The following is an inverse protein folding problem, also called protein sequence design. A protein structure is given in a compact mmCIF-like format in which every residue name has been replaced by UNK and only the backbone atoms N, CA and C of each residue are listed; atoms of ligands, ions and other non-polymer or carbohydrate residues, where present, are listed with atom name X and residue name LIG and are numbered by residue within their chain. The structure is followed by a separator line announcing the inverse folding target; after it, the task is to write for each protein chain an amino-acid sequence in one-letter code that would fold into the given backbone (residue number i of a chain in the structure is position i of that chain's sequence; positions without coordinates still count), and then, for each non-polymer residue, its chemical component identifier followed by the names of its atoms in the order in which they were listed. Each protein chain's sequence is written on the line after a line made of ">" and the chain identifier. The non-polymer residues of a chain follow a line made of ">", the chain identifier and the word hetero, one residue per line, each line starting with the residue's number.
data_IF_039455042771
#
_entry.id   IF_039455042771
#
_cell.length_a   1.000
_cell.length_b   1.000
_cell.length_c   1.000
_cell.angle_alpha   90.00
_cell.angle_beta   90.00
_cell.angle_gamma   90.00
#
_symmetry.space_group_name_H-M   'P 1'
#
loop_
_entity.id
_entity.type
_entity.pdbx_description
1 polymer ?
#
# COMPACT_ATOMS: atom_id res chain seq x y z
N UNK A 1 -32.21 39.80 -26.31
CA UNK A 1 -31.27 40.54 -26.28
C UNK A 1 -30.18 39.82 -25.47
N UNK A 2 -29.34 39.68 -26.30
CA UNK A 2 -27.83 39.80 -25.91
C UNK A 2 -27.14 39.80 -24.44
N UNK A 3 -26.45 38.19 -24.91
CA UNK A 3 -25.18 37.95 -25.53
C UNK A 3 -23.86 38.92 -24.96
N UNK A 4 -23.30 38.46 -23.43
CA UNK A 4 -21.87 38.37 -24.41
C UNK A 4 -20.92 37.76 -23.23
N UNK A 5 -20.07 36.50 -22.63
CA UNK A 5 -18.91 35.97 -22.96
C UNK A 5 -18.49 37.10 -21.30
N UNK A 6 -17.96 35.98 -20.48
CA UNK A 6 -16.37 34.87 -21.27
C UNK A 6 -16.28 33.78 -20.51
N UNK A 7 -16.02 32.81 -21.86
CA UNK A 7 -15.64 31.45 -22.01
C UNK A 7 -13.68 31.92 -21.26
N UNK A 8 -13.23 30.91 -21.13
CA UNK A 8 -11.80 30.49 -20.69
C UNK A 8 -11.34 30.40 -19.42
N UNK A 9 -11.12 29.39 -18.93
CA UNK A 9 -10.17 28.81 -18.09
C UNK A 9 -10.13 27.57 -18.16
N UNK A 10 -9.08 27.01 -18.77
CA UNK A 10 -8.09 25.51 -18.64
C UNK A 10 -8.80 24.45 -17.96
N UNK A 11 -8.98 23.33 -18.07
CA UNK A 11 -8.70 21.81 -18.79
C UNK A 11 -7.69 21.31 -17.68
N UNK A 12 -8.57 21.18 -16.29
CA UNK A 12 -7.82 20.39 -15.34
C UNK A 12 -7.19 19.05 -15.60
N UNK A 13 -5.85 18.58 -16.13
CA UNK A 13 -5.25 17.80 -16.28
C UNK A 13 -6.02 16.32 -15.63
N UNK A 14 -6.54 16.04 -15.83
CA UNK A 14 -7.05 14.64 -14.91
C UNK A 14 -6.48 13.52 -14.86
N UNK A 15 -5.49 13.68 -15.69
CA UNK A 15 -4.29 12.41 -15.83
C UNK A 15 -3.94 11.52 -14.57
N UNK A 16 -4.09 12.45 -13.30
CA UNK A 16 -3.65 11.60 -12.15
C UNK A 16 -4.84 10.37 -11.54
N UNK A 17 -6.10 10.16 -11.74
CA UNK A 17 -7.41 9.76 -11.50
C UNK A 17 -7.46 8.48 -12.46
N UNK A 18 -6.54 8.19 -13.36
CA UNK A 18 -6.58 7.02 -14.30
C UNK A 18 -6.21 5.56 -14.06
N UNK A 19 -5.62 5.47 -12.27
CA UNK A 19 -4.53 4.04 -12.80
C UNK A 19 -5.20 2.58 -11.95
N UNK A 20 -6.51 3.04 -11.26
CA UNK A 20 -7.07 1.76 -11.10
C UNK A 20 -8.13 1.19 -11.90
N UNK A 21 -8.70 1.99 -12.48
CA UNK A 21 -10.24 1.26 -13.14
C UNK A 21 -9.85 0.71 -14.52
N UNK A 22 -8.58 1.50 -14.91
CA UNK A 22 -8.41 0.75 -16.52
C UNK A 22 -7.81 -0.38 -16.49
N UNK A 23 -7.58 -1.34 -16.40
CA UNK A 23 -7.06 -2.59 -16.41
C UNK A 23 -7.45 -4.02 -16.46
N UNK A 24 -8.59 -3.96 -16.73
CA UNK A 24 -9.70 -4.58 -16.90
C UNK A 24 -9.79 -4.57 -18.62
N UNK A 25 -9.27 -4.63 -19.23
CA UNK A 25 -9.22 -4.74 -21.16
C UNK A 25 -8.08 -6.57 -20.94
N UNK A 26 -9.46 -7.08 -21.51
CA UNK A 26 -8.90 -8.31 -22.66
C UNK A 26 -8.29 -7.76 -23.48
N UNK A 27 -6.72 -7.57 -23.25
CA UNK A 27 -5.77 -7.50 -24.62
C UNK A 27 -5.53 -8.94 -25.30
N UNK A 28 -5.21 -9.10 -26.72
CA UNK A 28 -5.45 -9.96 -27.48
C UNK A 28 -3.81 -10.95 -27.67
N UNK A 29 -3.23 -10.32 -27.14
CA UNK A 29 -1.47 -10.54 -26.63
C UNK A 29 -1.13 -9.75 -25.65
N UNK A 30 -0.47 -10.97 -24.56
CA UNK A 30 0.38 -10.13 -23.66
C UNK A 30 1.61 -9.38 -23.78
N UNK A 31 1.96 -8.21 -23.43
CA UNK A 31 2.88 -7.74 -24.20
C UNK A 31 3.71 -7.22 -22.73
N UNK A 32 4.38 -7.43 -21.74
CA UNK A 32 5.39 -7.54 -20.80
C UNK A 32 6.27 -6.03 -21.06
N UNK A 33 6.44 -6.22 -22.37
CA UNK A 33 7.51 -4.89 -22.38
C UNK A 33 6.38 -3.73 -22.36
N UNK A 34 4.92 -3.51 -22.66
CA UNK A 34 4.45 -2.36 -22.57
C UNK A 34 4.19 -1.77 -20.65
N UNK A 35 4.20 -3.20 -19.91
CA UNK A 35 3.99 -3.01 -18.49
C UNK A 35 4.89 -2.30 -18.15
N UNK A 36 6.73 -2.70 -18.13
CA UNK A 36 7.01 -2.37 -17.72
C UNK A 36 7.80 -0.91 -18.33
N UNK A 37 7.16 -0.25 -19.50
CA UNK A 37 7.27 0.77 -20.06
C UNK A 37 6.59 1.81 -19.02
N UNK A 38 5.36 1.00 -19.03
CA UNK A 38 4.68 2.24 -18.01
C UNK A 38 5.40 2.08 -16.73
N UNK A 39 5.62 1.40 -15.90
CA UNK A 39 6.68 1.43 -14.58
C UNK A 39 7.76 2.45 -14.84
N UNK A 40 8.45 1.93 -15.84
CA UNK A 40 9.93 3.00 -16.27
C UNK A 40 9.20 4.56 -15.97
N UNK A 41 8.62 4.99 -17.22
CA UNK A 41 7.68 6.26 -16.65
C UNK A 41 7.44 6.53 -15.87
N UNK A 42 6.25 5.35 -14.64
CA UNK A 42 5.94 5.99 -12.88
C UNK A 42 7.51 6.46 -12.24
N UNK A 43 8.34 5.07 -12.04
CA UNK A 43 9.44 5.30 -11.51
C UNK A 43 9.98 6.93 -11.82
N UNK A 44 9.97 7.48 -13.00
CA UNK A 44 10.63 8.58 -13.75
C UNK A 44 10.16 9.66 -13.27
N UNK A 45 8.52 9.65 -12.92
CA UNK A 45 8.18 10.62 -12.17
C UNK A 45 8.13 11.19 -11.07
N UNK A 46 8.51 9.61 -9.92
CA UNK A 46 8.77 9.78 -8.89
C UNK A 46 9.93 9.88 -8.55
N UNK A 47 11.31 9.90 -9.14
CA UNK A 47 12.34 10.29 -9.11
C UNK A 47 12.15 11.61 -9.18
N UNK A 48 11.64 12.39 -10.01
CA UNK A 48 12.11 13.92 -10.67
C UNK A 48 11.11 14.34 -8.99
N UNK A 49 10.12 13.94 -8.43
CA UNK A 49 8.88 14.74 -7.61
C UNK A 49 10.29 14.10 -6.23
N UNK A 50 11.06 13.24 -5.76
CA UNK A 50 11.84 12.81 -4.73
C UNK A 50 13.43 13.59 -5.32
N UNK A 51 13.47 13.86 -5.94
CA UNK A 51 14.29 15.42 -6.26
C UNK A 51 14.12 16.62 -5.97
N UNK A 52 13.30 16.75 -6.16
CA UNK A 52 12.56 18.20 -6.11
C UNK A 52 12.67 18.28 -4.39
N UNK A 53 12.24 17.08 -3.44
CA UNK A 53 12.13 17.20 -2.39
C UNK A 53 13.01 17.95 -1.51
N UNK A 54 14.95 16.80 -2.18
CA UNK A 54 15.84 16.49 -1.62
C UNK A 54 16.82 18.07 -1.33
N UNK A 55 15.86 18.97 -2.18
CA UNK A 55 16.70 20.17 -2.24
C UNK A 55 15.57 21.29 -1.25
N UNK A 56 14.72 20.61 -0.26
CA UNK A 56 14.09 21.46 1.04
C UNK A 56 14.15 20.50 1.97
N UNK A 57 15.19 19.48 1.97
CA UNK A 57 15.53 18.52 3.49
C UNK A 57 15.97 19.21 4.52
N UNK A 58 15.86 19.64 5.65
CA UNK A 58 16.59 20.11 6.32
C UNK A 58 16.86 19.18 7.74
N UNK A 59 16.87 17.98 7.42
CA UNK A 59 16.65 16.83 8.19
C UNK A 59 18.39 16.79 8.41
N UNK A 60 18.58 15.98 9.43
CA UNK A 60 19.84 15.16 9.77
C UNK A 60 21.10 14.45 8.72
N UNK A 61 22.03 14.11 8.82
CA UNK A 61 22.71 13.83 8.21
C UNK A 61 22.38 12.33 7.50
N UNK A 62 21.94 11.27 9.08
CA UNK A 62 21.75 10.18 8.36
C UNK A 62 20.39 9.86 7.48
N UNK A 63 19.57 11.04 8.19
CA UNK A 63 18.10 10.85 6.82
C UNK A 63 18.42 11.60 5.46
N UNK A 64 19.45 12.06 5.29
CA UNK A 64 19.96 12.19 3.77
C UNK A 64 20.21 10.99 3.32
N UNK A 65 21.57 10.55 4.09
CA UNK A 65 21.89 9.49 3.91
C UNK A 65 20.64 8.21 3.02
N UNK A 66 19.62 7.69 4.29
CA UNK A 66 18.98 7.01 3.78
C UNK A 66 17.95 7.45 2.96
N UNK A 67 17.74 8.56 3.28
CA UNK A 67 17.29 9.03 1.63
C UNK A 67 17.99 9.34 0.09
N UNK A 68 18.88 9.48 0.44
CA UNK A 68 19.77 8.90 -0.91
C UNK A 68 19.52 7.78 -1.07
N UNK A 69 20.30 6.88 -0.32
CA UNK A 69 19.87 5.38 -0.83
C UNK A 69 18.53 4.67 -1.22
N UNK A 70 17.43 5.36 -0.75
CA UNK A 70 16.09 4.80 -1.41
C UNK A 70 15.87 5.87 -3.38
N UNK A 71 16.99 7.24 -3.22
CA UNK A 71 16.67 7.35 -4.90
C UNK A 71 17.78 6.34 -5.58
N UNK A 72 18.81 6.06 -4.54
CA UNK A 72 19.58 5.30 -5.90
C UNK A 72 19.05 3.87 -6.12
N UNK A 73 18.18 3.34 -4.88
CA UNK A 73 17.47 2.23 -5.49
C UNK A 73 16.14 2.16 -6.32
N UNK A 74 15.37 3.29 -6.19
CA UNK A 74 14.54 3.86 -7.69
C UNK A 74 15.11 4.20 -8.35
N UNK A 75 16.31 4.78 -8.91
CA UNK A 75 16.95 4.93 -10.34
C UNK A 75 18.08 3.53 -10.99
N UNK A 76 18.08 2.84 -9.82
CA UNK A 76 18.67 1.49 -10.54
C UNK A 76 17.83 0.68 -11.12
N UNK A 77 16.68 0.32 -9.81
CA UNK A 77 15.18 -0.29 -10.64
C UNK A 77 14.77 0.27 -11.84
N UNK A 78 14.44 1.66 -12.39
CA UNK A 78 14.51 1.99 -13.50
C UNK A 78 15.44 1.71 -14.49
N UNK A 79 16.65 1.59 -14.11
CA UNK A 79 17.97 1.50 -15.35
C UNK A 79 17.96 -0.17 -15.48
N UNK A 80 17.54 -1.18 -14.78
CA UNK A 80 17.38 -2.61 -14.87
C UNK A 80 16.21 -3.34 -15.67
N UNK A 81 14.75 -1.65 -15.64
CA UNK A 81 13.91 -1.91 -16.56
C UNK A 81 14.09 -1.38 -17.82
N UNK A 82 14.77 -0.24 -18.24
CA UNK A 82 14.95 0.46 -19.20
C UNK A 82 15.98 -1.05 -19.92
N UNK A 83 17.39 -1.12 -19.30
CA UNK A 83 18.15 -1.97 -19.85
C UNK A 83 17.22 -3.24 -20.78
N UNK A 84 16.14 -3.94 -19.90
CA UNK A 84 16.10 -4.74 -20.07
C UNK A 84 14.99 -4.24 -21.40
N UNK A 85 13.78 -3.14 -21.61
CA UNK A 85 13.32 -3.02 -22.23
C UNK A 85 14.05 -2.22 -23.91
N UNK A 86 15.51 -1.82 -23.93
CA UNK A 86 16.31 -1.95 -24.54
C UNK A 86 16.49 -3.13 -25.68
N UNK A 87 15.98 -4.82 -25.05
CA UNK A 87 15.90 -5.87 -25.56
C UNK A 87 14.60 -6.57 -25.94
N UNK A 88 13.62 -5.50 -26.41
CA UNK A 88 12.55 -5.87 -26.43
C UNK A 88 12.07 -7.43 -26.62
N UNK A 89 12.67 -7.59 -27.75
CA UNK A 89 12.41 -9.02 -28.59
C UNK A 89 12.37 -10.00 -27.01
N UNK A 90 13.34 -9.90 -26.49
CA UNK A 90 13.51 -11.34 -25.19
C UNK A 90 12.91 -11.11 -24.11
N UNK A 91 12.24 -10.09 -24.21
CA UNK A 91 11.01 -9.97 -22.65
C UNK A 91 9.98 -10.61 -22.73
N UNK A 92 10.10 -11.58 -22.45
CA UNK A 92 8.82 -12.41 -22.06
C UNK A 92 8.52 -12.25 -20.44
N UNK A 93 7.07 -13.18 -20.42
CA UNK A 93 6.57 -12.88 -18.97
C UNK A 93 7.53 -13.38 -18.14
N UNK A 94 8.65 -14.35 -17.85
CA UNK A 94 8.97 -15.03 -17.03
C UNK A 94 9.96 -14.13 -16.57
N UNK A 95 10.78 -13.39 -17.82
CA UNK A 95 12.09 -12.54 -17.82
C UNK A 95 11.59 -11.62 -17.12
N UNK A 96 10.64 -10.45 -17.15
CA UNK A 96 9.46 -9.65 -16.44
C UNK A 96 9.67 -10.17 -15.49
N UNK A 97 9.16 -10.84 -15.03
CA UNK A 97 9.19 -11.42 -13.35
C UNK A 97 10.20 -11.66 -12.74
N UNK A 98 10.99 -12.16 -13.65
CA UNK A 98 12.61 -12.62 -12.21
C UNK A 98 13.41 -11.30 -12.45
N UNK A 99 12.87 -9.93 -13.85
CA UNK A 99 13.94 -9.28 -13.33
C UNK A 99 13.17 -7.90 -11.92
N UNK A 100 11.74 -7.91 -11.39
CA UNK A 100 10.87 -7.17 -10.56
C UNK A 100 11.31 -8.14 -9.70
N UNK A 101 11.35 -9.15 -9.58
CA UNK A 101 11.50 -10.23 -8.08
C UNK A 101 13.00 -9.72 -7.90
N UNK A 102 14.03 -10.05 -8.94
CA UNK A 102 15.67 -9.45 -8.32
C UNK A 102 15.09 -8.00 -7.31
N UNK A 103 14.72 -7.07 -8.22
CA UNK A 103 14.07 -5.46 -7.78
C UNK A 103 13.48 -5.11 -6.47
N UNK A 104 12.86 -6.07 -6.13
CA UNK A 104 11.75 -6.03 -5.35
C UNK A 104 12.90 -6.66 -3.83
N UNK A 105 13.65 -7.71 -4.00
CA UNK A 105 13.76 -8.41 -3.17
C UNK A 105 15.30 -7.61 -2.87
N UNK A 106 15.53 -6.35 -3.68
CA UNK A 106 17.07 -6.04 -3.46
C UNK A 106 16.20 -4.87 -2.39
N UNK A 107 15.41 -3.98 -2.52
CA UNK A 107 14.56 -2.93 -1.54
C UNK A 107 13.89 -3.78 -0.31
N UNK A 108 13.00 -4.80 -0.30
CA UNK A 108 13.39 -5.23 1.33
C UNK A 108 14.15 -6.13 1.76
N UNK A 109 15.70 -6.07 1.51
CA UNK A 109 16.98 -6.42 2.08
C UNK A 109 17.17 -5.38 2.99
N UNK A 110 17.08 -4.02 1.77
CA UNK A 110 17.14 -2.82 2.80
C UNK A 110 16.45 -2.53 3.71
N UNK A 111 14.90 -2.50 3.65
CA UNK A 111 14.14 -2.46 4.37
C UNK A 111 14.65 -3.12 5.80
N UNK A 112 14.72 -4.28 5.69
CA UNK A 112 15.27 -4.82 7.01
C UNK A 112 16.13 -4.63 7.51
N UNK A 113 17.56 -4.22 6.44
CA UNK A 113 18.44 -4.39 7.56
C UNK A 113 18.83 -2.99 8.69
N UNK A 114 17.10 -2.08 8.35
CA UNK A 114 17.67 -0.68 8.96
C UNK A 114 18.24 0.11 9.10
N UNK A 115 18.12 0.16 7.10
CA UNK A 115 18.88 1.36 6.66
C UNK A 115 18.32 2.52 6.84
N UNK A 116 16.71 2.53 6.70
CA UNK A 116 15.67 3.92 6.62
C UNK A 116 15.29 4.29 8.02
N UNK A 117 16.17 3.68 8.96
CA UNK A 117 15.27 3.83 10.44
C UNK A 117 15.50 4.93 10.69
N UNK A 118 16.50 5.75 10.20
CA UNK A 118 16.74 7.43 10.82
C UNK A 118 15.91 8.45 9.65
N UNK A 119 15.28 7.81 8.81
CA UNK A 119 14.35 8.60 7.99
C UNK A 119 12.81 7.54 7.80
N UNK A 120 11.86 7.93 8.42
CA UNK A 120 10.60 7.66 7.80
C UNK A 120 9.99 8.09 6.09
N UNK A 121 10.34 9.19 5.91
CA UNK A 121 10.16 9.23 4.28
C UNK A 121 10.76 8.87 3.71
N UNK A 122 12.15 7.98 3.74
CA UNK A 122 13.25 7.74 2.65
C UNK A 122 12.50 5.91 3.00
N UNK A 123 12.02 5.54 4.43
CA UNK A 123 11.32 3.99 3.95
C UNK A 123 10.07 4.32 3.42
N UNK A 124 9.40 5.15 3.68
CA UNK A 124 8.10 5.55 3.06
C UNK A 124 7.90 5.28 1.79
N UNK A 125 9.35 5.91 0.59
CA UNK A 125 9.33 6.08 -0.23
C UNK A 125 10.14 4.44 -0.91
N UNK A 126 10.82 3.61 -0.17
CA UNK A 126 11.40 2.41 -0.54
C UNK A 126 10.10 1.49 -0.40
N UNK A 127 8.97 1.52 0.30
CA UNK A 127 8.26 0.62 0.27
C UNK A 127 7.19 1.28 -0.73
N UNK A 128 6.80 2.41 -1.25
CA UNK A 128 5.79 2.67 -2.01
C UNK A 128 6.69 2.36 -3.24
N UNK A 129 7.87 2.12 -3.55
CA UNK A 129 8.58 1.59 -4.69
C UNK A 129 8.47 -0.04 -4.74
N UNK A 130 8.59 -0.75 -3.62
CA UNK A 130 8.05 -2.14 -3.68
C UNK A 130 6.69 -2.54 -4.44
N UNK A 131 6.16 -1.66 -3.74
CA UNK A 131 4.49 -1.85 -3.78
C UNK A 131 4.20 -1.82 -5.57
N UNK A 132 5.22 -0.63 -6.30
CA UNK A 132 4.37 -0.67 -7.79
C UNK A 132 5.41 -1.79 -8.45
N UNK A 133 6.83 -1.88 -7.96
CA UNK A 133 7.48 -3.58 -8.92
C UNK A 133 6.14 -4.59 -8.61
N UNK A 134 5.98 -4.86 -7.17
CA UNK A 134 4.89 -5.64 -7.25
C UNK A 134 3.75 -5.80 -8.35
N UNK A 135 3.06 -4.75 -8.31
CA UNK A 135 1.72 -4.30 -8.76
C UNK A 135 2.10 -4.71 -10.16
N UNK A 136 3.29 -3.92 -11.19
CA UNK A 136 3.51 -4.49 -12.44
C UNK A 136 4.00 -6.16 -12.41
N UNK A 137 4.30 -6.72 -11.80
CA UNK A 137 4.79 -8.30 -11.56
C UNK A 137 3.27 -9.04 -11.88
N UNK A 138 2.14 -8.79 -10.67
CA UNK A 138 1.02 -8.95 -10.94
C UNK A 138 0.22 -9.17 -12.40
N UNK A 139 0.17 -7.98 -12.98
CA UNK A 139 0.02 -7.64 -14.06
C UNK A 139 0.23 -8.47 -15.13
N UNK A 140 1.68 -8.48 -15.08
CA UNK A 140 2.57 -9.47 -15.81
C UNK A 140 2.16 -11.05 -16.09
N UNK A 141 1.75 -11.41 -14.79
CA UNK A 141 0.93 -13.11 -14.11
C UNK A 141 0.15 -13.00 -14.95
N UNK A 142 -0.79 -11.70 -14.31
CA UNK A 142 -2.46 -11.88 -14.74
C UNK A 142 -2.65 -11.66 -16.80
N UNK A 143 -1.39 -11.14 -17.47
CA UNK A 143 -1.77 -10.93 -18.72
C UNK A 143 -0.93 -12.11 -19.57
N UNK A 144 -0.17 -12.60 -18.86
CA UNK A 144 0.41 -13.61 -19.51
C UNK A 144 0.18 -15.17 -19.12
N UNK A 145 -0.83 -14.99 -18.88
CA UNK A 145 -1.61 -16.41 -17.77
C UNK A 145 -0.54 -17.30 -17.06
N UNK A 146 0.34 -16.22 -16.36
CA UNK A 146 1.43 -17.04 -16.05
C UNK A 146 0.95 -17.68 -14.61
N UNK A 147 0.25 -18.85 -14.64
CA UNK A 147 -0.28 -19.44 -13.47
C UNK A 147 1.24 -20.16 -12.42
N UNK A 148 0.94 -19.37 -11.38
CA UNK A 148 2.20 -19.97 -10.24
C UNK A 148 1.26 -20.73 -9.99
N UNK A 149 1.65 -22.17 -10.54
CA UNK A 149 1.05 -23.29 -10.22
C UNK A 149 1.04 -23.26 -8.21
N UNK A 150 -0.31 -23.21 -7.96
CA UNK A 150 -0.37 -23.65 -6.58
C UNK A 150 0.67 -24.39 -6.38
N UNK A 151 1.67 -24.77 -5.24
CA UNK A 151 2.44 -25.91 -5.33
C UNK A 151 1.39 -26.97 -5.32
N UNK A 152 1.41 -27.73 -5.97
CA UNK A 152 0.64 -28.72 -6.10
C UNK A 152 1.23 -29.64 -4.97
N UNK A 153 0.14 -30.04 -4.08
CA UNK A 153 -0.01 -30.78 -3.11
C UNK A 153 0.04 -32.14 -3.86
N UNK A 154 1.21 -32.58 -3.79
CA UNK A 154 1.64 -33.88 -4.42
C UNK A 154 0.99 -34.70 -3.46
N UNK A 155 0.21 -35.49 -4.10
CA UNK A 155 -0.73 -36.34 -3.43
C UNK A 155 0.51 -37.67 -3.06
N UNK A 156 0.88 -37.46 -2.33
CA UNK A 156 1.53 -38.75 -1.69
C UNK A 156 0.47 -39.39 -0.87
N UNK A 157 0.64 -40.71 -0.31
CA UNK A 157 0.28 -41.38 0.11
C UNK A 157 -0.07 -41.22 1.90
N UNK A 158 -1.13 -41.80 2.41
CA UNK A 158 -1.61 -41.50 3.66
C UNK A 158 -0.49 -41.99 4.78
N UNK A 159 0.06 -40.52 5.26
CA UNK A 159 1.23 -40.36 6.19
C UNK A 159 0.21 -40.07 7.88
N UNK A 160 0.58 -41.05 8.86
CA UNK A 160 -0.03 -40.41 10.03
C UNK A 160 -0.41 -39.14 10.54
N UNK A 161 -0.89 -39.02 11.45
CA UNK A 161 -1.14 -37.17 11.81
C UNK A 161 -0.16 -36.31 12.49
N UNK A 162 0.83 -36.14 12.02
CA UNK A 162 2.03 -35.42 12.62
C UNK A 162 1.31 -34.03 12.32
N UNK A 163 1.75 -32.95 13.51
CA UNK A 163 1.47 -31.91 13.37
C UNK A 163 1.73 -30.72 12.59
N UNK A 164 0.61 -30.91 11.58
CA UNK A 164 1.10 -29.33 10.67
C UNK A 164 1.28 -27.94 10.96
N UNK A 165 1.85 -27.48 12.00
CA UNK A 165 1.29 -25.62 12.12
C UNK A 165 1.24 -25.57 11.13
N UNK A 166 0.20 -24.30 10.78
CA UNK A 166 0.54 -23.23 9.83
C UNK A 166 1.17 -22.06 10.28
N UNK A 167 2.49 -21.84 9.31
CA UNK A 167 3.47 -20.99 9.53
C UNK A 167 3.02 -19.77 9.92
N UNK A 168 3.15 -19.66 11.28
CA UNK A 168 2.93 -18.00 11.70
C UNK A 168 3.28 -17.47 11.63
N UNK A 169 3.06 -16.13 10.60
CA UNK A 169 3.39 -14.84 10.71
C UNK A 169 3.75 -14.40 12.04
N UNK A 170 5.36 -13.29 12.01
CA UNK A 170 5.77 -13.46 13.54
C UNK A 170 4.88 -12.63 14.54
N UNK A 171 4.73 -13.53 15.29
CA UNK A 171 4.26 -13.16 16.61
C UNK A 171 5.18 -12.79 17.16
N UNK A 172 5.36 -11.47 17.32
CA UNK A 172 6.08 -10.78 18.12
C UNK A 172 5.27 -10.84 19.49
N UNK A 173 4.62 -11.75 20.02
CA UNK A 173 4.60 -11.77 21.31
C UNK A 173 5.34 -11.09 22.37
N UNK A 174 5.49 -10.23 22.50
CA UNK A 174 6.43 -9.34 23.44
C UNK A 174 5.96 -8.28 23.68
N UNK A 175 6.39 -7.00 22.25
CA UNK A 175 6.58 -6.05 22.02
C UNK A 175 5.85 -4.54 22.59
N UNK A 176 5.15 -4.50 23.69
CA UNK A 176 4.23 -3.54 23.49
C UNK A 176 4.90 -2.18 23.46
N UNK A 177 4.24 -0.98 22.75
CA UNK A 177 4.88 0.26 22.48
C UNK A 177 5.02 0.30 21.34
N UNK A 178 4.92 -0.38 19.68
CA UNK A 178 5.32 -0.27 18.65
C UNK A 178 4.75 1.13 18.18
N UNK A 179 5.62 1.68 17.32
CA UNK A 179 4.84 3.46 16.60
C UNK A 179 4.76 2.30 15.16
N UNK A 180 2.92 2.75 15.12
CA UNK A 180 2.86 2.77 13.71
C UNK A 180 2.93 4.09 12.61
N UNK A 181 3.91 4.37 11.55
CA UNK A 181 4.14 5.24 11.60
C UNK A 181 2.84 5.62 10.41
N UNK A 182 2.35 6.48 9.98
CA UNK A 182 1.22 7.00 8.66
C UNK A 182 1.55 8.18 8.08
N UNK A 183 2.39 8.22 6.96
CA UNK A 183 2.69 9.64 6.12
C UNK A 183 1.41 9.77 5.51
N UNK A 184 1.54 11.30 6.20
CA UNK A 184 -0.04 12.03 5.41
C UNK A 184 -0.41 12.02 4.03
N UNK A 185 0.70 12.12 3.24
CA UNK A 185 0.19 11.03 1.36
C UNK A 185 -0.73 10.08 1.59
N UNK A 186 -0.36 9.13 2.68
CA UNK A 186 -1.09 7.80 2.43
C UNK A 186 -2.67 8.60 2.80
N UNK A 187 -2.66 9.36 4.05
CA UNK A 187 -4.01 9.81 4.49
C UNK A 187 -4.64 10.50 3.44
N UNK A 188 -4.46 11.40 2.77
CA UNK A 188 -4.65 12.36 1.52
C UNK A 188 -5.39 11.25 0.06
N UNK A 189 -4.03 10.54 -0.16
CA UNK A 189 -4.78 8.91 -1.07
C UNK A 189 -5.95 8.36 -0.42
N UNK A 190 -5.95 8.28 0.76
CA UNK A 190 -7.05 7.50 0.95
C UNK A 190 -8.77 8.47 0.98
N UNK A 191 -8.84 9.44 1.66
CA UNK A 191 -9.64 10.55 1.32
C UNK A 191 -9.37 10.75 -0.38
N UNK A 192 -8.85 10.97 -0.71
CA UNK A 192 -9.67 10.40 -2.17
C UNK A 192 -10.12 9.16 -2.98
N UNK A 193 -10.17 8.56 -2.29
CA UNK A 193 -10.20 6.97 -2.49
C UNK A 193 -11.38 6.30 -1.84
N UNK A 194 -12.01 6.94 -0.68
CA UNK A 194 -12.75 6.33 -0.05
C UNK A 194 -14.10 6.83 -0.65
N UNK A 195 -14.45 8.26 -0.76
CA UNK A 195 -15.75 8.48 -1.72
C UNK A 195 -15.97 8.87 -3.08
N UNK A 196 -17.34 8.62 -3.17
CA UNK A 196 -18.66 9.16 -2.28
C UNK A 196 -19.20 8.06 -1.67
N UNK A 197 -19.06 6.97 -1.98
CA UNK A 197 -19.66 5.89 -1.57
C UNK A 197 -18.97 5.33 -0.24
N UNK A 198 -19.78 4.60 1.04
CA UNK A 198 -18.84 3.38 1.89
C UNK A 198 -17.93 2.29 1.04
N UNK A 199 -16.77 3.00 1.25
CA UNK A 199 -15.33 2.16 0.78
C UNK A 199 -14.70 1.27 1.65
N UNK A 200 -14.09 0.37 1.72
CA UNK A 200 -13.19 -0.37 2.20
C UNK A 200 -11.60 -0.42 2.16
N UNK A 201 -10.61 -0.18 2.38
CA UNK A 201 -9.44 -0.43 1.84
C UNK A 201 -8.69 -1.18 3.06
N UNK A 202 -7.42 -1.67 2.74
CA UNK A 202 -6.87 -2.32 3.42
C UNK A 202 -5.18 -1.78 3.18
N UNK A 203 -4.58 -1.63 4.19
CA UNK A 203 -2.92 -1.25 4.14
C UNK A 203 -2.07 -2.67 4.53
N UNK A 204 -0.52 -2.48 4.20
CA UNK A 204 0.26 -3.93 4.31
C UNK A 204 1.33 -2.53 5.36
N UNK A 205 1.43 -3.28 6.44
CA UNK A 205 2.70 -2.48 7.03
C UNK A 205 3.74 -3.88 7.03
N UNK A 206 4.76 -3.12 7.18
CA UNK A 206 6.36 -3.69 7.43
C UNK A 206 6.84 -3.21 9.04
N UNK A 207 7.54 -4.05 9.80
CA UNK A 207 8.22 -3.81 10.84
C UNK A 207 9.53 -3.51 10.30
N UNK A 208 10.26 -2.35 11.01
CA UNK A 208 11.50 -1.42 10.83
C UNK A 208 11.89 -0.94 12.33
N UNK A 209 12.80 -1.81 12.78
CA UNK A 209 13.49 -0.95 13.92
C UNK A 209 12.39 -0.45 15.28
N UNK A 210 11.10 -1.55 15.00
CA UNK A 210 10.64 -1.95 16.13
C UNK A 210 8.99 -0.67 16.06
N UNK A 211 9.38 0.27 14.86
CA UNK A 211 8.09 0.97 14.52
C UNK A 211 7.41 0.10 12.82
N UNK A 212 6.13 0.16 13.24
CA UNK A 212 5.21 -0.20 11.49
C UNK A 212 4.93 1.02 10.93
N UNK A 213 5.80 0.93 9.65
CA UNK A 213 5.55 1.66 8.50
C UNK A 213 4.49 1.20 7.28
N UNK A 214 3.48 2.23 7.33
CA UNK A 214 2.03 1.56 6.15
C UNK A 214 2.64 1.95 4.99
N UNK A 215 2.03 1.31 4.21
CA UNK A 215 2.32 1.35 2.98
C UNK A 215 1.28 1.16 2.25
N UNK A 216 1.73 -0.03 1.12
CA UNK A 216 1.10 0.06 0.14
C UNK A 216 -0.69 -0.23 0.21
N UNK A 217 -1.51 0.28 -0.12
CA UNK A 217 -3.10 0.27 0.07
C UNK A 217 -3.49 -0.24 -1.03
N UNK A 218 -4.92 -1.54 -0.86
CA UNK A 218 -5.22 -2.18 -1.62
C UNK A 218 -7.01 -1.71 -1.36
N UNK A 219 -7.68 -1.43 -2.27
CA UNK A 219 -9.05 -0.96 -2.48
C UNK A 219 -9.72 -2.95 -2.99
N UNK A 220 -10.30 -2.95 -1.36
CA UNK A 220 -10.72 -4.05 -1.36
C UNK A 220 -12.53 -4.58 -1.23
N UNK A 221 -12.91 -2.87 -1.81
CA UNK A 221 -13.99 -2.90 -1.45
C UNK A 221 -15.37 -3.61 -2.23
N UNK A 222 -16.21 -4.52 -1.51
CA UNK A 222 -17.15 -5.46 -2.00
C UNK A 222 -18.76 -4.44 -2.41
N UNK A 223 -19.70 -4.84 -2.09
CA UNK A 223 -20.66 -4.36 -1.82
C UNK A 223 -20.90 -3.40 -0.54
N UNK A 224 -21.47 -2.42 -1.37
CA UNK A 224 -21.78 -1.50 -0.44
C UNK A 224 -22.55 -0.36 -0.76
N UNK A 225 -23.38 0.27 0.43
CA UNK A 225 -24.32 1.32 0.65
C UNK A 225 -24.15 2.19 1.05
N UNK A 226 -25.12 2.89 1.75
CA UNK A 226 -24.49 4.15 2.90
C UNK A 226 -25.00 3.52 4.32
N UNK A 227 -24.97 2.28 4.32
CA UNK A 227 -25.55 1.47 6.06
C UNK A 227 -24.17 0.57 5.76
N UNK A 228 -23.29 -0.03 5.18
CA UNK A 228 -22.10 -1.07 5.17
C UNK A 228 -21.51 -0.79 4.13
N UNK A 229 -20.11 -1.50 4.49
CA UNK A 229 -19.57 -1.93 2.90
C UNK A 229 -18.99 -3.21 3.37
N UNK A 230 -18.59 -4.35 2.57
CA UNK A 230 -17.93 -5.58 2.82
C UNK A 230 -16.91 -5.31 1.60
N UNK A 231 -15.85 -6.32 1.90
CA UNK A 231 -14.56 -7.01 1.63
C UNK A 231 -15.20 -8.01 0.38
N UNK A 232 -14.42 -7.56 -0.76
CA UNK A 232 -14.57 -8.62 -1.68
C UNK A 232 -13.32 -9.46 -1.61
N UNK A 233 -14.23 -10.97 -1.06
CA UNK A 233 -12.89 -11.51 -0.68
C UNK A 233 -12.01 -12.12 -1.76
N UNK A 234 -12.35 -11.81 -3.23
CA UNK A 234 -11.36 -11.95 -4.13
C UNK A 234 -10.12 -10.63 -4.28
N UNK A 235 -10.52 -9.39 -4.08
CA UNK A 235 -9.73 -8.41 -4.01
C UNK A 235 -9.09 -8.45 -2.75
N UNK A 236 -9.77 -8.94 -1.69
CA UNK A 236 -8.99 -9.30 -0.05
C UNK A 236 -8.17 -10.36 -0.07
N UNK A 237 -8.28 -11.56 -0.59
CA UNK A 237 -7.29 -12.66 -0.76
C UNK A 237 -5.84 -12.49 -1.77
N UNK A 238 -6.39 -11.16 -2.39
CA UNK A 238 -4.97 -10.77 -3.89
C UNK A 238 -4.33 -10.20 -2.65
N UNK A 239 -5.06 -8.68 -2.18
CA UNK A 239 -3.99 -7.86 -1.24
C UNK A 239 -3.44 -8.38 -0.14
N UNK A 240 -3.76 -9.45 0.49
CA UNK A 240 -3.02 -10.40 1.44
C UNK A 240 -1.46 -11.23 0.68
N UNK A 241 -1.93 -12.09 -0.85
CA UNK A 241 -1.03 -12.65 -1.32
C UNK A 241 0.31 -11.30 -1.54
N UNK A 242 -0.50 -10.49 -1.96
CA UNK A 242 0.57 -9.05 -2.36
C UNK A 242 1.08 -8.59 -0.64
N UNK A 243 0.62 -8.78 0.22
CA UNK A 243 1.29 -8.37 1.17
C UNK A 243 2.27 -9.81 1.55
N UNK A 244 1.47 -10.89 1.30
CA UNK A 244 2.96 -11.66 1.66
C UNK A 244 4.26 -11.83 1.02
N UNK A 245 3.73 -11.63 -0.47
CA UNK A 245 5.03 -11.78 -1.23
C UNK A 245 5.36 -10.53 -1.17
N UNK A 246 5.21 -9.70 -0.46
CA UNK A 246 6.12 -8.22 -0.75
C UNK A 246 6.10 -8.24 1.10
N UNK A 247 6.46 -9.43 2.19
CA UNK A 247 6.78 -9.82 3.43
C UNK A 247 6.38 -8.46 4.24
N UNK A 248 5.25 -7.93 4.03
CA UNK A 248 4.24 -7.03 4.29
C UNK A 248 3.13 -8.17 4.85
N UNK A 249 2.61 -7.35 6.37
CA UNK A 249 1.59 -7.67 7.07
C UNK A 249 0.24 -6.75 6.92
N UNK A 250 -1.27 -7.41 6.93
CA UNK A 250 -2.35 -6.59 6.84
C UNK A 250 -2.41 -5.87 8.16
N UNK A 251 -1.58 -4.43 8.17
CA UNK A 251 -1.53 -3.76 9.47
C UNK A 251 -2.84 -2.90 9.47
N UNK A 252 -3.49 -2.79 8.69
CA UNK A 252 -4.21 -1.03 8.50
C UNK A 252 -5.56 -1.83 8.13
N UNK A 253 -6.68 -1.47 8.63
CA UNK A 253 -7.97 -1.50 7.55
C UNK A 253 -8.65 -0.37 7.88
N UNK A 254 -9.29 0.09 6.68
CA UNK A 254 -9.66 1.61 6.93
C UNK A 254 -10.91 1.22 6.38
N UNK A 255 -11.95 2.08 6.42
CA UNK A 255 -12.97 2.55 5.54
C UNK A 255 -14.09 3.14 5.84
N UNK A 256 -14.46 3.88 5.29
CA UNK A 256 -15.42 5.47 5.13
C UNK A 256 -16.83 5.14 5.70
N UNK A 257 -17.07 6.44 7.05
CA UNK A 257 -18.78 6.78 6.81
C UNK A 257 -19.16 7.64 5.96
N UNK A 258 -20.24 7.87 5.56
CA UNK A 258 -20.97 8.92 4.85
C UNK A 258 -21.26 10.50 5.88
N UNK A 259 -21.42 9.95 7.10
CA UNK A 259 -21.38 11.17 8.16
C UNK A 259 -20.42 12.20 7.88
N UNK A 260 -20.25 13.57 8.94
CA UNK A 260 -19.56 14.52 8.99
C UNK A 260 -19.07 14.83 10.59
N UNK A 261 -17.91 15.01 11.19
CA UNK A 261 -17.42 15.92 12.06
C UNK A 261 -16.83 14.66 13.02
N UNK A 262 -15.84 14.80 13.52
CA UNK A 262 -15.32 13.77 15.03
C UNK A 262 -15.95 12.66 15.11
N UNK A 263 -17.35 12.36 15.54
CA UNK A 263 -18.27 11.52 16.10
C UNK A 263 -18.34 10.65 15.48
N UNK A 264 -18.50 11.30 13.81
CA UNK A 264 -19.06 10.51 13.10
C UNK A 264 -17.83 9.24 12.45
N UNK A 265 -16.90 9.26 13.39
CA UNK A 265 -15.36 8.50 12.79
C UNK A 265 -15.87 6.71 13.71
N UNK A 266 -16.99 7.27 14.87
CA UNK A 266 -16.99 6.15 16.14
C UNK A 266 -17.40 4.86 15.12
N UNK A 267 -16.48 3.17 15.80
CA UNK A 267 -17.00 2.43 15.39
C UNK A 267 -18.17 1.80 15.73
N UNK A 268 -19.11 1.17 14.20
CA UNK A 268 -20.29 0.53 15.14
C UNK A 268 -20.37 -0.95 15.81
N UNK A 269 -21.10 -1.62 16.04
CA UNK A 269 -21.11 -3.10 16.78
C UNK A 269 -20.49 -3.80 15.68
N UNK A 270 -21.10 -3.40 14.34
CA UNK A 270 -20.57 -4.70 13.12
C UNK A 270 -18.88 -4.49 12.68
N UNK A 271 -18.91 -3.02 12.98
CA UNK A 271 -17.12 -2.74 12.93
C UNK A 271 -15.85 -3.77 14.19
N UNK A 272 -16.66 -3.45 15.16
CA UNK A 272 -15.71 -4.14 16.37
C UNK A 272 -16.26 -5.64 16.07
N UNK A 273 -17.36 -5.76 15.95
CA UNK A 273 -17.09 -7.75 15.28
C UNK A 273 -16.50 -8.08 13.89
N UNK A 274 -16.26 -7.48 12.97
CA UNK A 274 -15.46 -7.76 12.15
C UNK A 274 -13.70 -7.58 12.47
N UNK A 275 -13.79 -6.45 13.33
CA UNK A 275 -11.77 -6.50 13.93
C UNK A 275 -12.25 -7.98 14.71
N UNK A 276 -12.87 -8.23 15.40
CA UNK A 276 -13.13 -9.64 16.26
C UNK A 276 -12.22 -10.81 15.28
N UNK A 277 -13.00 -11.02 13.79
CA UNK A 277 -12.65 -11.64 13.18
C UNK A 277 -11.67 -11.10 12.78
N UNK A 278 -11.09 -10.43 12.28
CA UNK A 278 -9.60 -10.12 11.39
C UNK A 278 -8.23 -10.36 12.16
N UNK A 279 -8.58 -9.91 14.02
CA UNK A 279 -7.81 -10.47 15.03
C UNK A 279 -7.52 -11.80 14.77
N UNK A 280 -8.74 -12.70 14.64
CA UNK A 280 -8.79 -14.86 15.01
C UNK A 280 -7.51 -15.16 13.71
N UNK A 281 -7.23 -14.49 12.68
CA UNK A 281 -6.16 -14.56 11.25
C UNK A 281 -5.53 -14.14 11.04
N UNK A 282 -5.25 -12.95 11.46
CA UNK A 282 -4.31 -11.65 10.71
C UNK A 282 -3.29 -11.49 12.26
N UNK A 283 -3.31 -10.24 12.23
CA UNK A 283 -2.01 -9.57 12.91
C UNK A 283 -2.56 -9.07 14.16
N UNK A 284 -1.73 -9.19 15.07
CA UNK A 284 -2.55 -8.43 16.74
C UNK A 284 -1.81 -7.20 16.98
N UNK A 285 -0.99 -6.60 15.82
CA UNK A 285 -1.21 -5.50 15.85
C UNK A 285 -2.13 -4.80 14.44
N UNK A 286 -2.91 -5.16 14.06
CA UNK A 286 -4.07 -4.52 13.59
C UNK A 286 -4.21 -3.38 14.04
N UNK A 287 -4.64 -2.20 13.22
CA UNK A 287 -5.18 -1.03 13.71
C UNK A 287 -6.29 -0.63 12.61
N UNK A 288 -7.40 -0.33 12.90
CA UNK A 288 -8.42 -0.03 11.95
C UNK A 288 -8.59 1.93 12.28
N UNK A 289 -9.29 1.85 10.87
CA UNK A 289 -9.68 3.17 11.15
C UNK A 289 -10.90 3.50 9.78
N UNK A 290 -11.38 4.92 10.90
CA UNK A 290 -13.00 5.19 9.96
C UNK A 290 -12.58 7.13 10.09
N UNK A 291 -12.86 7.38 8.52
CA UNK A 291 -12.64 8.37 7.76
C UNK A 291 -14.07 8.88 7.36
N UNK A 292 -14.34 10.12 7.68
CA UNK A 292 -15.91 10.80 7.12
C UNK A 292 -15.52 11.67 6.19
N UNK A 293 -16.48 12.31 5.68
CA UNK A 293 -16.35 13.12 4.43
C UNK A 293 -16.07 14.57 4.70
N UNK A 294 -16.05 15.02 5.93
CA UNK A 294 -15.25 16.55 6.01
C UNK A 294 -13.87 15.86 6.64
N UNK A 295 -13.49 14.64 6.54
CA UNK A 295 -12.02 14.59 6.47
C UNK A 295 -11.48 14.48 8.24
N UNK A 296 -12.12 14.11 8.41
CA UNK A 296 -11.53 13.42 9.90
C UNK A 296 -11.55 12.02 9.75
N UNK A 297 -10.64 11.74 10.47
CA UNK A 297 -9.96 10.15 10.84
C UNK A 297 -9.81 9.76 11.89
N UNK A 298 -10.29 8.86 12.55
CA UNK A 298 -10.38 8.15 13.67
C UNK A 298 -9.20 6.77 13.64
N UNK A 299 -8.02 6.47 13.91
CA UNK A 299 -7.68 5.35 14.21
C UNK A 299 -7.84 4.68 15.72
N UNK A 300 -8.38 3.19 15.61
CA UNK A 300 -9.28 2.82 16.74
C UNK A 300 -8.56 1.07 16.79
N UNK A 301 -8.96 0.42 17.75
CA UNK A 301 -8.66 -0.77 18.03
C UNK A 301 -7.97 -2.08 19.03
N UNK A 302 -8.16 -2.89 19.27
CA UNK A 302 -7.53 -3.42 20.41
C UNK A 302 -5.99 -2.88 20.46
N UNK A 303 -5.01 -3.24 19.31
CA UNK A 303 -4.00 -2.96 19.31
C UNK A 303 -3.31 -1.83 19.80
N UNK A 304 -4.03 -0.22 19.85
CA UNK A 304 -3.99 0.86 20.25
C UNK A 304 -4.87 0.65 22.17
N UNK A 305 -6.08 0.40 22.38
CA UNK A 305 -6.39 0.14 23.30
C UNK A 305 -5.63 -1.02 24.78
N UNK A 306 -4.63 -1.47 24.03
CA UNK A 306 -4.14 -2.16 25.21
C UNK A 306 -2.36 -1.46 24.91
N UNK A 307 -2.31 -0.40 24.25
CA UNK A 307 -0.98 -0.02 24.18
C UNK A 307 0.25 -0.36 23.21
N UNK A 308 -0.77 -1.84 22.70
CA UNK A 308 0.63 -2.64 21.70
C UNK A 308 0.90 -1.46 20.55
N UNK A 309 0.22 -0.55 19.74
CA UNK A 309 0.01 0.46 19.26
C UNK A 309 0.26 1.63 19.48
N UNK A 310 1.10 2.32 18.96
CA UNK A 310 0.84 3.71 18.81
C UNK A 310 0.48 4.07 17.61
N UNK A 311 -0.46 5.60 16.82
CA UNK A 311 -0.16 6.26 15.83
C UNK A 311 0.45 7.45 15.72
N UNK A 312 1.71 7.23 14.92
CA UNK A 312 2.17 8.64 14.56
C UNK A 312 1.93 9.38 13.27
N UNK A 313 1.22 10.20 13.07
CA UNK A 313 1.12 10.58 11.39
C UNK A 313 2.11 12.15 10.87
N UNK A 314 2.97 11.28 10.37
CA UNK A 314 4.22 12.00 9.90
C UNK A 314 3.93 12.78 8.28
N UNK A 315 4.62 14.25 8.61
CA UNK A 315 4.15 15.22 7.33
C UNK A 315 3.21 16.10 7.56
N UNK A 316 2.91 17.15 6.45
CA UNK A 316 2.32 18.19 6.42
C UNK A 316 0.34 17.98 6.13
N UNK A 317 -0.28 19.01 6.12
CA UNK A 317 -1.49 18.52 5.80
C UNK A 317 -2.47 18.14 6.76
N UNK A 318 -2.04 17.33 7.84
CA UNK A 318 -2.70 16.69 9.13
C UNK A 318 -2.59 17.35 9.97
N UNK A 319 -4.34 17.62 10.74
CA UNK A 319 -3.65 18.40 12.20
C UNK A 319 -4.11 17.20 13.12
N UNK A 320 -3.74 16.62 14.52
CA UNK A 320 -4.09 16.43 15.46
C UNK A 320 -5.29 16.83 16.38
N UNK A 321 -6.93 16.29 16.57
CA UNK A 321 -7.30 16.99 17.38
C UNK A 321 -7.43 16.69 18.20
N UNK A 322 -7.56 15.24 18.47
CA UNK A 322 -7.20 14.51 20.19
C UNK A 322 -6.49 13.43 19.90
N UNK A 323 -6.60 11.83 20.84
CA UNK A 323 -6.09 11.29 21.09
C UNK A 323 -6.45 10.66 19.46
N UNK A 324 -5.66 9.63 18.72
CA UNK A 324 -5.78 9.13 17.76
C UNK A 324 -7.09 9.69 16.63
N UNK A 325 -7.29 11.24 16.87
CA UNK A 325 -8.30 11.21 15.96
C UNK A 325 -7.55 12.96 15.42
N UNK A 326 -7.28 12.43 14.06
CA UNK A 326 -6.73 13.54 13.13
C UNK A 326 -8.26 13.96 11.96
N UNK A 327 -7.58 15.22 11.52
CA UNK A 327 -8.40 16.07 10.26
C UNK A 327 -7.38 16.40 9.24
N UNK A 328 -7.79 16.15 8.44
CA UNK A 328 -6.70 16.18 6.67
C UNK A 328 -7.32 17.41 6.70
N UNK A 329 -6.21 18.87 6.06
CA UNK A 329 -6.75 20.41 6.05
C UNK A 329 -7.20 20.09 4.18
#
# INVERSE_FOLDING_TARGET
>A
MLSLMGKETTDVDQTAIWSLRRWRNRHKNPDPARVLEKLSKALEKKLKRSLKTILNLTEGFDSILAFQLSLDLLCNARLEIEKALKRRDLITGDVAIALLDDEIAKIQRLIKSGQFTHSPRALQNAISQASQLFCAKQHIKNQCAIVTRPALIETQTPVEPGSVTPKQLPLSTGDTGRRMIIHSSVLVQLNQSLFPAERMIVAAGISAGGDIAVGGIYDVTGEASQAGVKADANLLGRALIAMETTETYFALWIHSHPGQGKNATHPSSIDLNQEEDWLKDYSPNLVNAIMVRDRFIRFWGKSIETNRVTIEVVGSGVQKIEPNIYKLN
#
